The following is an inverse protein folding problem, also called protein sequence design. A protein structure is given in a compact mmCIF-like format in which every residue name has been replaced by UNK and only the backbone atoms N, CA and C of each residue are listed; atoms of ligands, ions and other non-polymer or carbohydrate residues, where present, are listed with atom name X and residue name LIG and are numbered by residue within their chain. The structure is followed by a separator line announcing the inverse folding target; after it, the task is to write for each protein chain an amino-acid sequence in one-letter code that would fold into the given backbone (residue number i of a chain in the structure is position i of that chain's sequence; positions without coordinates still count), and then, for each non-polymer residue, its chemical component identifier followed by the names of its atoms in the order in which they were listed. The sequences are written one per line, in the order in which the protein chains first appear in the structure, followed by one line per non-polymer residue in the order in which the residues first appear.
data_IF_660999756100
#
_entry.id   IF_660999756100
#
_cell.length_a   1.000
_cell.length_b   1.000
_cell.length_c   1.000
_cell.angle_alpha   90.00
_cell.angle_beta   90.00
_cell.angle_gamma   90.00
#
_symmetry.space_group_name_H-M   'P 1'
#
loop_
_entity.id
_entity.type
_entity.pdbx_description
1 polymer ?
#
# COMPACT_ATOMS: atom_id res chain seq x y z
N UNK A 1 -12.01 -7.40 8.41
CA UNK A 1 -12.69 -7.54 6.75
C UNK A 1 -12.68 -9.27 6.44
N UNK A 2 -13.75 -9.48 6.08
CA UNK A 2 -14.32 -11.15 6.01
C UNK A 2 -14.15 -11.27 4.44
N UNK A 3 -13.70 -10.65 3.60
CA UNK A 3 -12.56 -11.25 2.32
C UNK A 3 -11.88 -10.43 1.51
N UNK A 4 -10.84 -10.50 0.79
CA UNK A 4 -9.72 -9.51 -0.19
C UNK A 4 -11.25 -8.91 -0.73
N UNK A 5 -10.77 -7.47 -0.96
CA UNK A 5 -11.50 -6.11 -1.54
C UNK A 5 -10.79 -5.56 -2.47
N UNK A 6 -11.12 -5.49 -3.55
CA UNK A 6 -10.83 -5.35 -5.09
C UNK A 6 -10.97 -3.53 -4.78
N UNK A 7 -9.77 -2.76 -5.83
CA UNK A 7 -10.11 -2.01 -5.55
C UNK A 7 -9.47 -0.09 -6.41
N UNK A 8 -8.73 0.72 -6.42
CA UNK A 8 -8.41 1.83 -7.27
C UNK A 8 -7.26 2.75 -6.52
N UNK A 9 -6.41 3.04 -7.18
CA UNK A 9 -4.91 4.07 -6.53
C UNK A 9 -5.79 5.30 -6.99
N UNK A 10 -6.18 5.81 -6.22
CA UNK A 10 -6.74 7.02 -6.54
C UNK A 10 -8.14 7.07 -6.88
N UNK A 11 -9.41 8.01 -7.52
CA UNK A 11 -10.45 8.14 -8.12
C UNK A 11 -10.48 7.45 -9.55
N UNK A 12 -11.23 6.31 -10.08
CA UNK A 12 -11.30 6.05 -11.50
C UNK A 12 -11.18 7.20 -12.29
N UNK A 13 -10.45 7.13 -13.78
CA UNK A 13 -10.02 7.68 -14.35
C UNK A 13 -11.41 7.99 -15.22
N UNK A 14 -12.65 7.45 -15.05
CA UNK A 14 -13.54 7.99 -15.81
C UNK A 14 -14.66 8.75 -15.20
N UNK A 15 -14.05 9.14 -13.63
CA UNK A 15 -14.66 9.69 -12.59
C UNK A 15 -14.76 11.42 -13.46
N UNK A 16 -16.07 11.97 -13.65
CA UNK A 16 -16.15 13.04 -13.48
C UNK A 16 -16.50 13.61 -12.09
N UNK A 17 -15.38 15.01 -11.24
CA UNK A 17 -15.60 15.34 -9.97
C UNK A 17 -15.00 14.97 -9.35
N UNK A 18 -14.68 15.36 -7.75
CA UNK A 18 -13.61 15.27 -6.85
C UNK A 18 -14.04 13.46 -5.90
N UNK A 19 -13.03 13.98 -4.94
CA UNK A 19 -12.95 12.55 -4.12
C UNK A 19 -14.17 11.89 -3.94
N UNK A 20 -15.43 12.41 -3.14
CA UNK A 20 -16.64 12.02 -3.37
C UNK A 20 -17.33 11.19 -4.27
N UNK A 21 -17.04 11.96 -5.34
CA UNK A 21 -17.80 11.18 -6.34
C UNK A 21 -17.12 10.25 -7.32
N UNK A 22 -15.78 9.92 -6.71
CA UNK A 22 -14.78 8.93 -6.58
C UNK A 22 -15.35 7.77 -6.01
N UNK A 23 -15.62 8.02 -4.89
CA UNK A 23 -16.20 7.41 -4.16
C UNK A 23 -17.27 6.56 -4.86
N UNK A 24 -17.98 7.65 -5.06
CA UNK A 24 -19.54 6.98 -5.31
C UNK A 24 -19.43 6.08 -7.06
N UNK A 25 -18.34 6.41 -7.80
CA UNK A 25 -17.93 5.82 -9.24
C UNK A 25 -17.68 4.67 -8.82
N UNK A 26 -16.48 4.13 -7.98
CA UNK A 26 -15.61 2.94 -7.34
C UNK A 26 -17.09 1.59 -6.87
N UNK A 27 -17.95 2.50 -6.38
CA UNK A 27 -19.38 1.47 -5.89
C UNK A 27 -19.89 0.91 -7.58
N UNK A 28 -19.85 2.13 -8.16
CA UNK A 28 -20.65 2.07 -9.38
C UNK A 28 -19.96 0.92 -10.47
N UNK A 29 -18.96 0.63 -9.97
CA UNK A 29 -17.97 -0.28 -10.56
C UNK A 29 -18.08 -1.61 -10.39
N UNK A 30 -18.82 -1.89 -9.05
CA UNK A 30 -18.35 -3.13 -8.13
C UNK A 30 -17.48 -3.48 -7.30
N UNK A 31 -16.49 -1.97 -7.25
CA UNK A 31 -14.93 -2.55 -6.51
C UNK A 31 -15.85 -2.42 -5.18
N UNK A 32 -14.85 -2.12 -4.25
CA UNK A 32 -14.86 -2.29 -2.63
C UNK A 32 -14.35 -1.56 -1.96
N UNK A 33 -13.21 -0.79 -2.42
CA UNK A 33 -12.01 0.09 -2.14
C UNK A 33 -11.59 1.31 -2.80
N UNK A 34 -10.89 2.08 -2.45
CA UNK A 34 -10.13 3.75 -2.84
C UNK A 34 -9.07 3.80 -1.98
N UNK A 35 -7.96 3.62 -2.90
CA UNK A 35 -6.80 4.49 -1.88
C UNK A 35 -7.02 6.24 -2.17
N UNK A 36 -6.50 6.80 -0.85
CA UNK A 36 -6.47 7.95 -1.09
C UNK A 36 -5.00 8.53 -1.45
N UNK A 37 -4.88 9.15 -3.00
CA UNK A 37 -3.35 9.41 -3.73
C UNK A 37 -3.17 10.79 -2.88
N UNK A 38 -2.09 10.91 -2.20
CA UNK A 38 -1.21 12.55 -1.25
C UNK A 38 -0.09 12.51 -1.97
N UNK A 39 0.08 11.43 -3.22
CA UNK A 39 1.60 11.66 -4.31
C UNK A 39 2.45 12.97 -3.83
N UNK A 40 1.71 13.94 -4.26
CA UNK A 40 2.53 15.17 -4.19
C UNK A 40 2.26 16.25 -3.26
N UNK A 41 0.66 16.25 -2.23
CA UNK A 41 0.37 16.85 -1.23
C UNK A 41 -1.07 15.87 -0.60
N UNK A 42 -1.35 16.49 0.60
CA UNK A 42 -2.40 15.91 1.13
C UNK A 42 -3.37 16.94 0.40
N UNK A 43 -4.68 16.69 -0.22
CA UNK A 43 -4.99 17.66 -0.81
C UNK A 43 -6.85 17.53 -0.38
N UNK A 44 -7.05 17.03 0.60
CA UNK A 44 -8.09 16.66 1.09
C UNK A 44 -7.96 17.82 2.55
N UNK A 45 -8.93 18.91 2.78
CA UNK A 45 -9.22 19.35 3.92
C UNK A 45 -9.96 18.31 5.48
N UNK A 46 -9.57 19.35 6.29
CA UNK A 46 -10.96 18.13 8.08
C UNK A 46 -12.10 18.57 7.01
N UNK A 47 -12.51 19.92 6.53
CA UNK A 47 -13.99 19.87 6.43
C UNK A 47 -14.44 18.80 5.12
N UNK A 48 -13.23 18.97 3.98
CA UNK A 48 -13.54 18.04 3.19
C UNK A 48 -13.46 16.25 3.63
N UNK A 49 -12.89 15.66 4.33
CA UNK A 49 -12.66 14.71 5.20
C UNK A 49 -13.79 14.14 6.07
N UNK A 50 -14.97 15.24 6.29
CA UNK A 50 -16.35 14.62 6.81
C UNK A 50 -17.15 14.48 5.60
N UNK A 51 -16.86 15.06 4.11
CA UNK A 51 -17.96 14.43 3.12
C UNK A 51 -17.42 13.21 2.49
N UNK A 52 -16.22 13.24 2.63
CA UNK A 52 -15.86 11.89 1.87
C UNK A 52 -15.85 10.59 3.44
N UNK A 53 -15.91 10.87 4.41
CA UNK A 53 -16.22 9.70 5.40
C UNK A 53 -17.89 9.35 5.57
N UNK A 54 -18.61 10.34 4.85
CA UNK A 54 -19.94 10.06 4.69
C UNK A 54 -20.00 9.15 3.38
N UNK A 55 -19.87 9.27 2.34
CA UNK A 55 -19.47 8.74 1.35
C UNK A 55 -19.10 7.22 1.47
N UNK A 56 -18.02 7.40 2.38
CA UNK A 56 -17.45 6.30 1.91
C UNK A 56 -18.48 5.21 3.11
N UNK A 57 -18.95 5.52 4.00
CA UNK A 57 -19.82 4.87 4.65
C UNK A 57 -20.83 4.66 4.25
N UNK A 58 -21.94 5.51 3.46
CA UNK A 58 -23.33 5.25 2.85
C UNK A 58 -22.43 4.33 1.57
N UNK A 59 -21.75 4.21 0.97
CA UNK A 59 -21.72 3.20 0.21
C UNK A 59 -20.43 2.25 0.30
N UNK A 60 -20.20 1.78 1.41
CA UNK A 60 -19.24 1.01 2.32
C UNK A 60 -18.15 0.64 1.57
N UNK A 61 -17.45 1.93 1.01
CA UNK A 61 -16.02 1.72 0.37
C UNK A 61 -14.81 1.71 1.41
N UNK A 62 -13.98 0.88 1.47
CA UNK A 62 -12.90 0.85 2.40
C UNK A 62 -11.79 2.04 2.11
N UNK A 63 -11.47 2.74 2.92
CA UNK A 63 -10.39 3.76 2.15
C UNK A 63 -8.71 3.49 3.09
N UNK A 64 -8.13 3.43 1.89
CA UNK A 64 -6.39 3.92 2.16
C UNK A 64 -5.98 5.01 1.83
N UNK A 65 -4.84 4.81 2.26
CA UNK A 65 -3.86 6.23 1.71
C UNK A 65 -2.32 5.66 1.05
N UNK A 66 -2.36 6.51 0.21
CA UNK A 66 -0.42 6.33 -0.09
C UNK A 66 -0.06 7.72 0.47
N UNK A 67 0.74 7.91 1.20
CA UNK A 67 1.14 9.45 1.40
C UNK A 67 2.58 9.84 0.56
N UNK A 68 2.87 11.00 0.51
CA UNK A 68 3.73 11.58 -0.98
C UNK A 68 5.33 10.95 -0.80
N UNK A 69 5.08 10.76 -1.76
CA UNK A 69 6.45 9.78 -3.13
C UNK A 69 7.39 10.57 -1.77
N UNK A 70 8.18 11.50 -1.87
CA UNK A 70 9.42 12.12 -1.15
C UNK A 70 9.59 11.97 0.18
N UNK A 71 8.77 11.12 0.58
CA UNK A 71 9.15 10.39 2.13
C UNK A 71 10.82 10.01 2.57
N UNK A 72 11.20 10.40 3.35
CA UNK A 72 12.58 9.69 3.61
C UNK A 72 13.20 9.94 4.63
N UNK A 73 12.45 8.47 5.37
CA UNK A 73 12.73 8.50 6.86
C UNK A 73 14.64 8.49 7.28
N UNK A 74 15.32 8.11 6.29
CA UNK A 74 16.65 8.03 6.44
C UNK A 74 17.38 9.36 6.06
N UNK A 75 16.93 10.11 6.06
CA UNK A 75 17.29 11.46 5.20
C UNK A 75 18.33 11.98 6.16
N UNK A 76 19.50 12.21 5.78
CA UNK A 76 20.89 13.24 6.52
C UNK A 76 20.40 14.43 6.95
N UNK A 77 19.93 15.10 6.03
CA UNK A 77 18.91 16.27 6.34
C UNK A 77 17.65 16.35 7.15
N UNK A 78 18.06 16.79 8.45
CA UNK A 78 16.78 16.70 9.76
C UNK A 78 15.83 17.16 8.98
N UNK A 79 15.87 18.54 8.49
CA UNK A 79 14.48 19.11 8.35
C UNK A 79 13.96 17.95 6.82
N UNK A 80 14.52 17.39 6.22
CA UNK A 80 13.89 16.25 5.48
C UNK A 80 13.49 15.07 6.25
N UNK A 81 13.82 14.80 7.30
CA UNK A 81 13.93 13.72 7.86
C UNK A 81 12.60 14.09 8.87
N UNK A 82 12.58 15.42 10.06
CA UNK A 82 11.28 15.57 9.78
C UNK A 82 9.88 16.14 9.91
N UNK A 83 10.35 16.20 8.28
CA UNK A 83 8.61 16.70 7.00
C UNK A 83 8.56 15.41 6.70
N UNK A 84 9.46 14.39 6.51
CA UNK A 84 9.15 12.88 6.34
C UNK A 84 8.17 12.35 7.26
N UNK A 85 8.44 12.09 8.80
CA UNK A 85 7.45 11.90 9.48
C UNK A 85 6.05 12.56 9.53
N UNK A 86 6.20 14.04 9.57
CA UNK A 86 5.17 14.82 9.18
C UNK A 86 4.26 14.59 8.33
N UNK A 87 4.21 14.28 6.58
CA UNK A 87 3.63 13.91 5.68
C UNK A 87 3.35 12.38 6.40
N UNK A 88 3.93 11.79 7.17
CA UNK A 88 3.22 10.46 7.22
C UNK A 88 1.87 10.54 8.24
N UNK A 89 2.50 11.72 9.73
CA UNK A 89 1.06 11.67 10.28
C UNK A 89 0.02 12.39 10.05
N UNK A 90 0.58 13.56 9.29
CA UNK A 90 -0.65 14.12 8.83
C UNK A 90 -1.35 13.68 8.02
N UNK A 91 -0.82 12.88 6.76
CA UNK A 91 -1.51 11.97 5.88
C UNK A 91 -2.06 10.64 6.54
N UNK A 92 -2.16 10.00 8.02
CA UNK A 92 -2.81 9.17 8.72
C UNK A 92 -3.88 9.93 9.45
N UNK A 93 -3.62 11.51 10.20
CA UNK A 93 -4.64 12.17 10.65
C UNK A 93 -5.60 12.35 9.55
N UNK A 94 -5.62 12.87 8.21
CA UNK A 94 -6.66 13.04 7.57
C UNK A 94 -7.30 12.11 7.07
N UNK A 95 -6.87 10.50 6.91
CA UNK A 95 -7.19 9.13 6.58
C UNK A 95 -8.17 9.04 7.18
N UNK A 96 -7.60 9.14 8.82
CA UNK A 96 -8.80 8.82 10.14
C UNK A 96 -9.60 9.87 9.72
N UNK A 97 -9.66 10.75 9.52
CA UNK A 97 -10.85 11.68 9.54
C UNK A 97 -11.74 11.04 8.42
N UNK A 98 -11.10 10.66 7.50
CA UNK A 98 -12.20 10.32 6.52
C UNK A 98 -12.69 8.68 6.85
N UNK A 99 -12.40 8.45 7.80
CA UNK A 99 -12.92 6.65 8.14
C UNK A 99 -12.27 5.94 7.06
N UNK A 100 -10.98 6.07 7.19
CA UNK A 100 -9.78 5.12 6.09
C UNK A 100 -9.02 4.25 7.22
N UNK A 101 -8.14 2.87 6.71
CA UNK A 101 -8.00 2.07 7.79
C UNK A 101 -6.49 1.81 7.72
N UNK A 102 -5.98 2.05 6.81
CA UNK A 102 -4.41 2.20 6.60
C UNK A 102 -3.84 3.45 5.41
N UNK A 103 -2.55 4.23 6.20
CA UNK A 103 -1.47 4.60 5.13
C UNK A 103 -0.33 3.60 4.89
N UNK A 104 -0.14 3.67 3.61
CA UNK A 104 1.20 3.64 3.19
C UNK A 104 2.04 4.17 2.71
N UNK A 105 3.47 3.87 2.36
CA UNK A 105 4.50 4.79 1.85
C UNK A 105 5.37 4.19 2.16
N UNK A 106 6.90 4.47 0.72
CA UNK A 106 7.86 4.19 0.72
C UNK A 106 9.01 4.84 1.79
N UNK A 107 9.61 4.07 3.07
CA UNK A 107 10.41 4.45 3.53
C UNK A 107 11.32 5.37 3.55
N UNK A 108 11.88 4.76 2.50
CA UNK A 108 13.23 5.83 1.96
C UNK A 108 14.25 5.59 1.49
N UNK A 109 15.50 5.87 1.23
CA UNK A 109 16.62 5.09 0.60
C UNK A 109 18.26 4.62 1.73
N UNK A 110 18.97 3.83 1.39
CA UNK A 110 19.89 3.31 2.11
C UNK A 110 20.63 4.53 1.76
N UNK A 111 20.73 5.45 0.89
CA UNK A 111 21.74 6.25 0.35
C UNK A 111 23.30 5.61 0.43
N UNK A 112 24.35 6.34 1.37
CA UNK A 112 25.57 5.59 1.66
C UNK A 112 25.51 5.07 3.27
N UNK A 113 24.57 4.69 3.78
CA UNK A 113 24.42 4.23 4.85
C UNK A 113 24.32 2.54 4.78
N UNK A 114 24.79 1.38 5.58
CA UNK A 114 24.79 -0.18 5.83
C UNK A 114 23.02 -0.31 5.81
N UNK A 115 22.40 -1.04 5.34
CA UNK A 115 21.19 -1.97 5.37
C UNK A 115 20.35 -1.95 7.45
N UNK A 116 21.67 -2.41 8.07
CA UNK A 116 21.33 -2.04 9.22
C UNK A 116 21.12 -0.92 9.69
N UNK A 117 22.08 0.05 9.61
CA UNK A 117 22.31 1.35 10.33
C UNK A 117 20.38 2.26 9.42
N UNK A 118 20.43 2.50 8.33
CA UNK A 118 19.24 2.58 7.91
C UNK A 118 18.22 1.82 8.24
N UNK A 119 17.56 0.16 8.88
CA UNK A 119 16.94 -0.34 9.53
C UNK A 119 17.04 0.74 11.27
N UNK A 120 18.02 0.63 11.62
CA UNK A 120 17.78 1.59 12.87
C UNK A 120 16.62 3.07 12.78
N UNK A 121 17.62 3.57 11.74
CA UNK A 121 17.58 5.03 11.49
C UNK A 121 15.66 4.93 11.37
N UNK A 122 15.11 3.91 10.48
CA UNK A 122 13.47 3.86 9.94
C UNK A 122 13.01 3.51 11.31
N UNK A 123 13.60 2.69 11.86
CA UNK A 123 12.65 2.43 13.25
C UNK A 123 12.18 3.35 14.38
N UNK A 124 13.34 4.48 14.52
CA UNK A 124 13.55 5.65 15.18
C UNK A 124 12.63 6.56 14.61
N UNK A 125 12.45 6.81 13.29
CA UNK A 125 11.02 7.76 12.76
C UNK A 125 10.40 7.01 12.74
N UNK A 126 10.12 5.63 12.57
CA UNK A 126 8.80 5.03 12.95
C UNK A 126 7.99 4.94 14.25
N UNK A 127 8.61 4.78 15.59
CA UNK A 127 8.15 4.97 16.67
C UNK A 127 8.25 6.14 16.92
N UNK A 128 8.37 7.60 16.49
CA UNK A 128 7.75 8.57 16.49
C UNK A 128 6.24 8.67 16.00
N UNK A 129 6.52 8.12 14.86
CA UNK A 129 5.25 8.29 13.82
C UNK A 129 3.81 7.43 14.61
N UNK A 130 4.36 6.41 15.45
CA UNK A 130 3.20 5.64 15.97
C UNK A 130 2.63 6.49 17.71
N UNK A 131 3.66 7.22 17.84
CA UNK A 131 3.35 7.65 19.23
C UNK A 131 2.78 8.91 19.08
N UNK A 132 2.22 9.81 17.61
CA UNK A 132 1.29 10.31 17.67
C UNK A 132 0.18 9.65 16.81
N UNK A 133 0.62 8.74 16.22
CA UNK A 133 -0.74 8.42 15.34
C UNK A 133 -1.84 7.35 16.26
N UNK A 134 -1.37 6.51 17.67
CA UNK A 134 -1.76 5.74 18.70
C UNK A 134 -2.94 6.71 19.41
N UNK A 135 -2.65 7.82 19.54
CA UNK A 135 -3.46 8.98 20.05
C UNK A 135 -4.88 9.65 19.17
N UNK A 136 -4.70 8.89 18.10
CA UNK A 136 -6.27 9.32 17.37
C UNK A 136 -7.47 8.63 17.91
N UNK A 137 -8.64 9.29 17.70
CA UNK A 137 -9.94 8.42 18.10
C UNK A 137 -10.33 6.98 17.95
N UNK A 138 -9.36 7.17 16.19
CA UNK A 138 -9.63 5.91 15.21
C UNK A 138 -8.28 5.10 15.52
N UNK A 139 -8.17 3.58 15.50
CA UNK A 139 -6.82 2.83 15.00
C UNK A 139 -7.08 3.24 13.33
N UNK A 140 -5.73 3.58 13.12
CA UNK A 140 -5.17 3.00 11.35
C UNK A 140 -3.80 2.19 11.64
N UNK A 141 -3.56 1.47 10.47
CA UNK A 141 -2.73 1.52 10.32
C UNK A 141 -1.19 1.65 9.80
N UNK A 142 -0.21 2.08 9.94
CA UNK A 142 0.79 2.23 9.00
C UNK A 142 1.69 1.28 8.75
N UNK A 143 1.57 1.52 7.49
CA UNK A 143 2.30 0.83 6.40
C UNK A 143 3.42 0.95 5.97
N UNK A 144 3.98 0.91 5.87
CA UNK A 144 5.39 0.52 4.95
C UNK A 144 5.72 -0.46 4.08
N UNK A 145 5.72 0.19 2.46
CA UNK A 145 5.63 -0.55 1.60
C UNK A 145 6.75 -1.27 1.31
N UNK A 146 7.00 -2.52 0.41
CA UNK A 146 7.89 -2.98 -0.33
C UNK A 146 8.09 -2.20 -1.69
N UNK A 147 9.56 -1.76 -1.38
CA UNK A 147 9.82 -0.87 -2.77
C UNK A 147 10.46 -1.41 -3.77
N UNK A 148 10.28 -1.26 -5.16
CA UNK A 148 10.75 -1.70 -6.35
C UNK A 148 12.00 -1.54 -6.49
N UNK A 149 12.83 -0.81 -5.85
CA UNK A 149 14.55 -0.67 -6.31
C UNK A 149 15.17 -1.02 -5.15
N UNK A 150 16.29 -1.43 -5.42
CA UNK A 150 16.94 -2.09 -4.82
C UNK A 150 17.70 -0.97 -3.95
N UNK A 151 18.20 0.25 -4.26
CA UNK A 151 18.72 1.07 -3.52
C UNK A 151 17.59 1.68 -2.41
N UNK A 152 16.26 1.23 -2.29
CA UNK A 152 15.49 1.92 -1.38
C UNK A 152 15.40 1.04 0.14
N UNK A 153 14.75 1.25 1.00
CA UNK A 153 14.63 0.90 2.03
C UNK A 153 12.96 0.11 1.86
N UNK A 154 12.85 -1.01 2.00
CA UNK A 154 11.45 -1.95 1.98
C UNK A 154 11.61 -3.30 1.52
N UNK A 155 13.05 -4.42 1.67
CA UNK A 155 12.54 -5.55 1.65
C UNK A 155 11.55 -5.78 2.52
N UNK A 156 11.16 -7.27 1.86
CA UNK A 156 10.40 -8.16 2.71
C UNK A 156 10.77 -8.14 4.02
N UNK A 157 11.54 -8.28 4.74
CA UNK A 157 12.45 -8.65 5.40
C UNK A 157 12.56 -7.86 6.64
N UNK A 158 12.86 -6.84 6.15
CA UNK A 158 12.62 -5.12 6.65
C UNK A 158 11.97 -4.49 7.46
N UNK A 159 10.17 -5.49 6.18
CA UNK A 159 9.12 -4.71 7.04
C UNK A 159 8.63 -5.76 7.98
N UNK A 160 8.70 -6.93 7.51
CA UNK A 160 8.17 -7.92 8.63
C UNK A 160 8.92 -7.88 9.87
N UNK A 161 10.30 -7.45 9.94
CA UNK A 161 11.01 -7.21 10.65
C UNK A 161 10.16 -5.67 11.67
N UNK A 162 10.17 -4.53 11.24
CA UNK A 162 9.14 -3.69 11.33
C UNK A 162 8.14 -3.76 11.91
N UNK A 163 7.35 -4.51 11.65
CA UNK A 163 5.93 -5.04 11.52
C UNK A 163 6.10 -5.72 13.12
N UNK A 164 7.18 -6.50 13.59
CA UNK A 164 7.39 -7.73 14.41
C UNK A 164 7.81 -6.27 16.14
N UNK A 165 8.44 -5.50 15.42
CA UNK A 165 9.14 -4.55 16.62
C UNK A 165 7.74 -3.89 17.23
N UNK A 166 7.36 -3.15 15.75
CA UNK A 166 6.42 -2.10 16.45
C UNK A 166 4.88 -2.37 16.34
N UNK A 167 4.30 -2.09 17.42
CA UNK A 167 2.73 -1.69 17.22
C UNK A 167 2.11 -1.23 16.25
N UNK A 168 0.89 -1.66 15.39
CA UNK A 168 0.43 -0.53 14.69
C UNK A 168 0.85 -0.80 13.45
N UNK A 169 1.81 -1.10 13.08
CA UNK A 169 2.85 -1.41 12.13
C UNK A 169 2.56 -2.73 11.55
N UNK A 170 2.05 -2.56 10.33
CA UNK A 170 1.85 -4.23 8.92
C UNK A 170 2.08 -3.55 7.55
N UNK A 171 2.47 -4.52 6.70
CA UNK A 171 3.06 -4.17 5.54
C UNK A 171 2.00 -3.98 4.83
N UNK A 172 2.47 -2.98 3.70
CA UNK A 172 2.07 -3.05 2.57
C UNK A 172 2.84 -3.94 1.32
N UNK A 173 2.17 -4.71 0.90
CA UNK A 173 2.90 -5.44 -0.40
C UNK A 173 2.52 -5.19 -1.24
N UNK A 174 3.44 -5.22 -2.14
CA UNK A 174 3.69 -4.34 -3.78
C UNK A 174 4.50 -6.18 -4.47
N UNK A 175 3.20 -6.65 -5.01
CA UNK A 175 4.05 -7.88 -6.08
C UNK A 175 4.43 -7.24 -7.08
N UNK A 176 4.09 -6.04 -7.77
CA UNK A 176 4.85 -5.65 -8.71
C UNK A 176 5.97 -5.01 -8.64
N UNK A 177 6.26 -4.49 -7.00
CA UNK A 177 7.68 -4.20 -6.39
C UNK A 177 8.61 -5.22 -6.59
N UNK A 178 7.71 -6.04 -5.53
CA UNK A 178 8.87 -7.46 -5.30
C UNK A 178 9.39 -8.19 -6.76
N UNK A 179 8.82 -8.09 -7.61
CA UNK A 179 9.28 -9.04 -9.16
C UNK A 179 9.66 -7.75 -9.50
N UNK A 180 10.59 -6.20 -9.53
CA UNK A 180 11.20 -5.54 -10.01
C UNK A 180 12.17 -5.73 -9.19
N UNK A 181 12.15 -5.38 -7.77
CA UNK A 181 13.55 -5.36 -6.77
C UNK A 181 14.28 -6.73 -7.18
N UNK A 182 13.86 -7.79 -7.49
CA UNK A 182 14.25 -9.50 -7.55
C UNK A 182 14.75 -9.23 -8.66
N UNK A 183 14.80 -8.27 -9.90
CA UNK A 183 15.05 -8.73 -11.67
C UNK A 183 14.02 -9.55 -12.00
N UNK A 184 12.72 -9.87 -11.49
CA UNK A 184 12.19 -10.88 -12.60
C UNK A 184 11.32 -12.33 -11.62
N UNK A 185 12.36 -12.89 -10.26
CA UNK A 185 12.32 -13.71 -9.90
C UNK A 185 11.33 -14.22 -9.07
N UNK A 186 10.46 -13.79 -8.58
CA UNK A 186 9.39 -13.24 -7.76
C UNK A 186 7.89 -13.27 -8.67
N UNK A 187 7.68 -14.51 -9.51
CA UNK A 187 6.46 -14.20 -10.25
C UNK A 187 6.26 -15.45 -10.61
N UNK A 188 6.16 -16.97 -10.31
CA UNK A 188 5.61 -18.07 -9.98
C UNK A 188 4.79 -18.42 -8.66
N UNK A 189 4.23 -19.46 -8.57
CA UNK A 189 3.38 -19.94 -7.80
C UNK A 189 4.28 -20.46 -6.23
N UNK A 190 5.41 -20.74 -6.17
CA UNK A 190 6.47 -21.08 -5.27
C UNK A 190 6.61 -20.07 -4.66
N UNK A 191 7.22 -19.05 -5.46
CA UNK A 191 7.30 -17.66 -5.18
C UNK A 191 6.33 -16.78 -4.37
N UNK A 192 5.26 -17.06 -5.09
CA UNK A 192 3.91 -16.27 -4.21
C UNK A 192 3.53 -16.40 -2.93
N UNK A 193 3.80 -17.94 -3.06
CA UNK A 193 3.65 -18.74 -1.59
C UNK A 193 4.65 -18.42 -0.91
N UNK A 194 6.04 -18.46 -1.15
CA UNK A 194 6.81 -18.31 -0.09
C UNK A 194 6.72 -16.95 0.53
N UNK A 195 6.28 -15.64 -0.45
CA UNK A 195 6.07 -14.35 0.26
C UNK A 195 4.90 -14.79 1.67
N UNK A 196 3.71 -15.38 1.16
CA UNK A 196 2.86 -15.42 2.15
C UNK A 196 3.40 -16.48 3.15
N UNK A 197 3.98 -16.85 3.51
CA UNK A 197 4.42 -17.96 4.22
C UNK A 197 5.39 -17.33 5.13
N UNK A 198 6.00 -16.27 4.71
CA UNK A 198 7.29 -15.42 5.02
C UNK A 198 6.16 -14.44 5.85
N UNK A 199 5.31 -13.80 5.62
CA UNK A 199 4.75 -12.90 6.46
C UNK A 199 3.89 -13.51 7.76
N UNK A 200 3.33 -15.25 6.94
CA UNK A 200 2.47 -15.78 8.17
C UNK A 200 3.35 -16.22 9.33
N UNK A 201 4.92 -16.92 9.27
CA UNK A 201 5.52 -16.78 9.65
C UNK A 201 6.28 -15.67 10.86
N UNK A 202 6.39 -14.76 10.28
CA UNK A 202 7.02 -13.59 10.79
C UNK A 202 5.87 -12.77 11.90
N UNK A 203 4.66 -12.99 11.12
CA UNK A 203 3.90 -11.89 12.17
C UNK A 203 2.38 -12.94 12.53
N UNK A 204 2.21 -14.27 12.29
CA UNK A 204 1.02 -15.06 12.59
C UNK A 204 -0.18 -15.12 11.54
N UNK A 205 -0.76 -15.58 11.29
CA UNK A 205 -1.79 -15.62 10.67
C UNK A 205 -3.18 -14.91 10.32
N UNK A 206 -2.87 -14.15 11.35
CA UNK A 206 -3.86 -12.75 11.54
C UNK A 206 -3.16 -11.34 10.43
N UNK A 207 -1.64 -11.43 10.02
CA UNK A 207 -1.56 -10.75 9.13
C UNK A 207 -1.99 -11.00 7.58
N UNK A 208 -2.37 -12.61 7.20
CA UNK A 208 -3.24 -12.45 5.95
C UNK A 208 -4.61 -12.09 5.97
N UNK A 209 -5.11 -11.95 7.42
CA UNK A 209 -6.30 -11.51 7.54
C UNK A 209 -6.46 -10.25 7.75
N UNK A 210 -5.60 -9.60 6.98
CA UNK A 210 -5.15 -7.93 7.20
C UNK A 210 -4.07 -7.70 6.29
N UNK A 211 -4.39 -7.88 5.11
CA UNK A 211 -3.40 -6.92 4.09
C UNK A 211 -3.90 -6.34 3.06
N UNK A 212 -2.40 -5.24 3.07
CA UNK A 212 -3.07 -4.45 2.23
C UNK A 212 -1.69 -4.55 1.24
N UNK A 213 -2.53 -4.82 -0.25
CA UNK A 213 -1.42 -5.60 -1.14
C UNK A 213 -1.63 -4.13 -2.30
N UNK A 214 -0.73 -3.70 -3.42
CA UNK A 214 -0.66 -3.01 -4.37
C UNK A 214 -0.35 -4.06 -5.44
N UNK A 215 -0.94 -3.86 -6.77
CA UNK A 215 -1.01 -5.27 -7.24
C UNK A 215 -0.51 -4.44 -8.83
N UNK A 216 0.42 -3.79 -9.73
CA UNK A 216 0.05 -3.22 -11.29
C UNK A 216 1.07 -4.06 -12.29
N UNK A 217 0.82 -3.95 -13.51
CA UNK A 217 1.85 -4.49 -14.37
C UNK A 217 2.96 -3.42 -14.24
N UNK A 218 4.35 -4.41 -14.58
CA UNK A 218 5.54 -3.29 -13.88
C UNK A 218 6.93 -4.24 -14.91
N UNK A 219 7.13 -2.11 -15.59
CA UNK A 219 8.57 -2.59 -16.02
C UNK A 219 10.10 -1.88 -15.15
N UNK A 220 10.48 -3.11 -15.61
CA UNK A 220 12.08 -3.40 -14.68
C UNK A 220 13.59 -3.28 -15.39
N UNK A 221 14.45 -2.93 -14.52
CA UNK A 221 15.54 -3.90 -14.78
C UNK A 221 16.55 -4.16 -13.78
N UNK A 222 17.60 -3.72 -14.30
CA UNK A 222 19.16 -4.70 -13.33
C UNK A 222 18.71 -3.64 -11.73
N UNK A 223 18.64 -2.48 -11.75
CA UNK A 223 18.26 -1.18 -10.36
C UNK A 223 16.71 -1.39 -9.75
N UNK A 224 15.73 -2.51 -10.81
CA UNK A 224 14.66 -2.29 -9.88
C UNK A 224 13.50 -1.78 -10.51
N UNK A 225 12.83 -1.24 -10.44
CA UNK A 225 11.49 -0.78 -10.56
C UNK A 225 11.68 1.20 -11.97
N UNK A 226 11.24 0.60 -13.09
CA UNK A 226 11.38 2.17 -14.11
C UNK A 226 9.81 2.90 -13.75
N UNK A 227 8.82 1.63 -14.66
CA UNK A 227 7.30 2.65 -14.81
C UNK A 227 6.43 1.30 -14.45
N UNK A 228 5.26 1.80 -14.30
CA UNK A 228 4.17 0.87 -13.94
C UNK A 228 3.55 0.60 -15.18
N UNK A 229 2.75 -0.68 -15.75
CA UNK A 229 2.33 -0.88 -16.53
C UNK A 229 0.78 -1.77 -16.87
N UNK A 230 -0.01 -1.29 -17.61
CA UNK A 230 -0.97 -2.28 -17.44
C UNK A 230 -1.06 -3.87 -17.64
N UNK A 231 -1.82 -4.22 -16.69
CA UNK A 231 -1.20 -5.81 -16.54
C UNK A 231 -1.01 -6.77 -18.01
N UNK A 232 -1.99 -6.24 -19.01
CA UNK A 232 -1.23 -6.89 -20.27
C UNK A 232 -0.39 -7.08 -20.77
N UNK A 233 0.28 -5.94 -20.48
CA UNK A 233 1.67 -5.79 -20.89
C UNK A 233 3.04 -6.04 -19.53
N UNK A 234 2.55 -5.97 -19.02
CA UNK A 234 3.73 -6.73 -17.77
C UNK A 234 4.10 -8.47 -18.14
N UNK A 235 4.79 -8.79 -17.49
CA UNK A 235 5.67 -9.95 -17.26
C UNK A 235 4.91 -10.36 -15.85
N UNK A 236 4.71 -9.53 -14.71
CA UNK A 236 3.76 -10.33 -13.63
C UNK A 236 2.55 -11.13 -14.13
N UNK A 237 2.97 -12.42 -13.46
CA UNK A 237 1.76 -13.88 -13.78
C UNK A 237 0.85 -13.08 -12.68
N UNK A 238 0.19 -12.03 -13.13
CA UNK A 238 -1.07 -11.63 -11.62
C UNK A 238 -2.02 -12.88 -11.69
N UNK A 239 -2.30 -13.97 -12.54
CA UNK A 239 -3.41 -14.79 -12.61
C UNK A 239 -3.09 -15.90 -11.83
N UNK A 240 -1.68 -16.23 -11.86
CA UNK A 240 -1.11 -17.02 -10.70
C UNK A 240 -1.49 -16.71 -9.30
N UNK A 241 -0.76 -15.28 -8.96
CA UNK A 241 -0.92 -14.43 -7.86
C UNK A 241 -2.51 -14.32 -7.34
N UNK A 242 -3.29 -14.31 -8.09
CA UNK A 242 -4.54 -13.99 -7.42
C UNK A 242 -5.32 -15.57 -6.90
N UNK A 243 -4.79 -16.59 -7.86
CA UNK A 243 -5.35 -17.74 -7.82
C UNK A 243 -4.33 -18.41 -5.94
N UNK A 244 -3.40 -18.58 -5.72
CA UNK A 244 -2.59 -18.40 -4.65
C UNK A 244 -3.35 -17.03 -3.76
N UNK A 245 -3.12 -16.34 -3.94
CA UNK A 245 -4.25 -15.27 -2.61
C UNK A 245 -5.70 -15.90 -2.33
N UNK A 246 -5.86 -16.58 -2.97
CA UNK A 246 -7.62 -17.59 -3.21
C UNK A 246 -7.60 -18.50 -2.21
N UNK A 247 -6.57 -19.71 -2.88
CA UNK A 247 -5.95 -20.70 -1.94
C UNK A 247 -5.28 -20.19 -0.40
N UNK A 248 -4.53 -19.10 -0.52
CA UNK A 248 -4.61 -18.82 1.26
C UNK A 248 -5.38 -18.07 2.29
N UNK A 249 -6.89 -17.83 1.29
CA UNK A 249 -8.09 -17.24 2.23
C UNK A 249 -7.38 -15.63 2.67
N UNK A 250 -6.88 -15.33 1.88
CA UNK A 250 -5.96 -13.95 1.64
C UNK A 250 -7.40 -13.40 2.18
N UNK A 251 -7.28 -11.83 3.46
CA UNK A 251 -8.49 -11.12 3.92
C UNK A 251 -7.57 -9.29 3.74
N UNK A 252 -8.27 -8.32 3.09
CA UNK A 252 -7.57 -6.97 3.18
C UNK A 252 -8.17 -6.28 1.87
N UNK A 253 -7.32 -5.83 1.48
CA UNK A 253 -7.62 -5.20 0.16
C UNK A 253 -6.39 -5.35 -0.86
N UNK A 254 -6.60 -4.72 -1.93
CA UNK A 254 -5.85 -4.80 -3.36
C UNK A 254 -6.64 -3.86 -4.10
N UNK A 255 -5.18 -2.79 -4.10
CA UNK A 255 -5.23 -1.65 -4.95
C UNK A 255 -4.55 -1.89 -5.91
N UNK A 256 -5.30 -1.44 -7.50
CA UNK A 256 -4.59 -1.55 -8.71
C UNK A 256 -4.09 -0.04 -8.72
N UNK A 257 -2.94 -0.34 -8.96
CA UNK A 257 -1.43 0.96 -9.78
C UNK A 257 -1.55 1.00 -10.96
N UNK A 258 -2.13 0.22 -11.70
CA UNK A 258 -2.05 0.26 -13.28
C UNK A 258 -2.23 1.05 -13.66
N UNK A 259 -1.81 2.18 -14.93
CA UNK A 259 -2.08 3.28 -15.26
C UNK A 259 -3.60 3.77 -16.07
N UNK A 260 -4.10 2.14 -16.17
CA UNK A 260 -5.63 2.33 -16.40
C UNK A 260 -6.74 1.93 -15.25
N UNK A 261 -6.13 2.12 -14.19
CA UNK A 261 -6.51 2.06 -12.58
C UNK A 261 -8.45 1.42 -12.43
N UNK A 262 -9.21 1.46 -13.54
CA UNK A 262 -10.45 0.52 -12.89
C UNK A 262 -10.70 -0.23 -13.58
N UNK A 263 -9.67 -0.72 -15.06
CA UNK A 263 -10.07 -1.58 -16.01
C UNK A 263 -9.49 -2.54 -14.98
N UNK A 264 -7.79 -2.66 -15.13
CA UNK A 264 -7.19 -3.55 -14.26
C UNK A 264 -7.68 -4.12 -12.92
N UNK A 265 -8.42 -3.07 -11.90
CA UNK A 265 -8.75 -3.43 -10.85
C UNK A 265 -10.21 -4.44 -11.25
N UNK A 266 -10.98 -3.94 -11.94
CA UNK A 266 -12.21 -4.86 -12.36
C UNK A 266 -11.68 -5.70 -12.86
N UNK A 267 -10.66 -6.55 -13.83
CA UNK A 267 -10.22 -7.26 -14.35
C UNK A 267 -9.48 -8.33 -13.53
N UNK A 268 -8.68 -7.94 -12.38
CA UNK A 268 -8.29 -8.50 -10.94
C UNK A 268 -9.59 -8.93 -10.05
N UNK A 269 -10.72 -8.53 -9.66
CA UNK A 269 -11.91 -8.76 -9.03
C UNK A 269 -12.64 -9.62 -9.39
N UNK A 270 -12.87 -9.64 -11.15
CA UNK A 270 -13.80 -10.51 -12.06
C UNK A 270 -13.05 -11.76 -12.18
N UNK A 271 -11.85 -11.68 -12.41
CA UNK A 271 -10.43 -13.39 -12.48
C UNK A 271 -10.63 -13.94 -10.69
N UNK A 272 -10.43 -13.05 -9.65
CA UNK A 272 -10.80 -13.68 -8.38
C UNK A 272 -11.94 -14.09 -7.97
N UNK A 273 -12.96 -13.87 -8.88
CA UNK A 273 -14.50 -14.11 -8.24
C UNK A 273 -14.51 -15.77 -8.91
N UNK A 274 -13.53 -16.47 -10.44
CA UNK A 274 -13.98 -16.91 -11.13
C UNK A 274 -13.21 -18.41 -10.50
N UNK A 275 -12.51 -18.05 -9.17
CA UNK A 275 -11.50 -19.19 -8.35
C UNK A 275 -12.66 -19.42 -7.11
#
# INVERSE_FOLDING_TARGET
MDSLLFGTAGKPISTKGDTVEGIKHVRRLGLDCMELEFVHSINITKEKAILVNKAAKEKKIILTCHAPFYININSIDKKKFHASLNYIINSAKITSLCNGWSVCFHAGFYQKDTKEKTYETVKEGMKKIIDEVKNFDKKIWIRPEISGKISQFGSLNEIIRLSQELEQVMPCVDFAHMLARTNGKYNTKPEFISILDEIEKGLGKEALNNMHIHISGIEYGEIGERNHLILEHSKLDYKELLNVLKEYKVKGVVICESPNIEEDAMLMQNLYKKF
#
